data_IF_576434736011
#
_entry.id   IF_576434736011
#
_cell.length_a   1.000
_cell.length_b   1.000
_cell.length_c   1.000
_cell.angle_alpha   90.00
_cell.angle_beta   90.00
_cell.angle_gamma   90.00
#
_symmetry.space_group_name_H-M   'P 1'
#
loop_
_entity.id
_entity.type
_entity.pdbx_description
1 polymer ?
#
# COMPACT_ATOMS: atom_id res chain seq x y z
N UNK A 1 4.30 47.50 -13.55
CA UNK A 1 5.64 47.21 -13.73
C UNK A 1 5.88 46.18 -13.02
N UNK A 2 5.68 45.14 -12.04
CA UNK A 2 5.77 43.89 -11.31
C UNK A 2 5.68 42.83 -12.49
N UNK A 3 4.93 42.64 -13.93
CA UNK A 3 4.63 41.80 -14.33
C UNK A 3 5.71 41.32 -15.66
N UNK A 4 6.46 42.34 -15.46
CA UNK A 4 7.71 42.51 -16.32
C UNK A 4 8.71 41.55 -15.48
N UNK A 5 9.09 42.16 -14.26
CA UNK A 5 10.24 41.36 -13.39
C UNK A 5 10.01 40.12 -13.47
N UNK A 6 8.73 39.35 -13.69
CA UNK A 6 8.45 37.64 -12.80
C UNK A 6 8.84 36.81 -14.30
N UNK A 7 8.61 37.71 -15.58
CA UNK A 7 8.98 36.73 -16.67
C UNK A 7 10.62 36.64 -16.91
N UNK A 8 11.12 37.32 -16.70
CA UNK A 8 12.78 37.68 -16.68
C UNK A 8 13.35 36.23 -15.43
N UNK A 9 13.11 36.50 -14.41
CA UNK A 9 13.50 35.30 -13.23
C UNK A 9 13.15 33.58 -13.87
N UNK A 10 12.52 33.53 -14.20
CA UNK A 10 12.00 32.50 -15.18
C UNK A 10 12.91 31.59 -16.07
N UNK A 11 13.36 32.83 -17.31
CA UNK A 11 13.82 32.56 -18.07
C UNK A 11 15.61 32.15 -17.57
N UNK A 12 16.00 32.89 -16.93
CA UNK A 12 17.01 32.64 -16.07
C UNK A 12 17.52 31.42 -15.08
N UNK A 13 16.29 30.71 -14.62
CA UNK A 13 16.65 29.92 -14.01
C UNK A 13 16.48 28.44 -14.40
N UNK A 14 15.56 28.68 -16.29
CA UNK A 14 15.64 27.66 -16.92
C UNK A 14 16.99 27.41 -17.63
N UNK A 15 17.64 28.64 -18.00
CA UNK A 15 19.19 28.37 -18.94
C UNK A 15 20.10 27.74 -17.91
N UNK A 16 20.23 28.26 -16.23
CA UNK A 16 21.04 27.67 -15.64
C UNK A 16 20.69 26.29 -15.28
N UNK A 17 19.25 25.83 -15.39
CA UNK A 17 19.22 24.17 -15.34
C UNK A 17 19.79 23.27 -16.05
N UNK A 18 19.77 24.03 -17.77
CA UNK A 18 19.98 23.41 -18.89
C UNK A 18 21.69 23.40 -18.51
N UNK A 19 22.40 24.37 -18.15
CA UNK A 19 24.16 23.99 -18.00
C UNK A 19 24.22 23.62 -17.17
N UNK A 20 23.39 22.70 -15.97
CA UNK A 20 24.36 22.09 -15.08
C UNK A 20 23.82 20.86 -15.85
N UNK A 21 22.86 20.24 -16.47
CA UNK A 21 22.30 18.81 -16.92
C UNK A 21 23.64 18.76 -18.29
N UNK A 22 24.37 19.92 -18.92
CA UNK A 22 25.16 19.95 -20.02
C UNK A 22 26.25 19.40 -19.44
N UNK A 23 27.10 19.32 -18.30
CA UNK A 23 28.39 19.46 -17.39
C UNK A 23 28.27 17.61 -17.04
N UNK A 24 27.05 17.21 -17.13
CA UNK A 24 26.88 15.15 -16.48
C UNK A 24 26.96 14.56 -17.71
N UNK A 25 27.28 14.80 -18.87
CA UNK A 25 27.40 14.07 -19.92
C UNK A 25 27.99 14.16 -21.09
N UNK A 26 29.39 14.36 -20.86
CA UNK A 26 30.56 14.12 -21.82
C UNK A 26 31.54 13.47 -21.06
N UNK A 27 31.43 12.65 -20.31
CA UNK A 27 32.06 11.31 -19.51
C UNK A 27 31.87 10.45 -20.15
N UNK A 28 31.10 9.69 -20.97
CA UNK A 28 31.18 8.10 -21.12
C UNK A 28 30.23 7.55 -22.53
N UNK A 29 31.79 8.12 -22.99
CA UNK A 29 31.64 7.20 -24.62
C UNK A 29 32.96 6.76 -25.31
N UNK A 30 33.74 5.94 -24.29
CA UNK A 30 34.57 5.08 -24.67
C UNK A 30 33.63 3.57 -24.97
N UNK A 31 33.68 2.98 -26.37
CA UNK A 31 32.94 1.85 -26.30
C UNK A 31 33.89 0.75 -25.50
N UNK A 32 33.55 0.17 -24.41
CA UNK A 32 33.85 -0.67 -23.43
C UNK A 32 33.59 -1.93 -24.29
N UNK A 33 34.60 -2.73 -25.01
CA UNK A 33 34.44 -3.85 -25.50
C UNK A 33 33.87 -4.89 -24.61
N UNK A 34 32.87 -5.30 -24.69
CA UNK A 34 32.05 -6.11 -23.76
C UNK A 34 32.87 -7.46 -23.70
N UNK A 35 33.74 -7.46 -23.33
CA UNK A 35 34.45 -8.90 -23.05
C UNK A 35 34.36 -8.88 -21.97
N UNK A 36 32.86 -9.97 -22.00
CA UNK A 36 32.08 -10.82 -20.53
C UNK A 36 33.30 -11.08 -19.33
N UNK A 37 33.32 -9.95 -18.32
CA UNK A 37 34.45 -9.89 -17.37
C UNK A 37 33.99 -11.51 -17.09
N UNK A 38 35.24 -12.30 -16.63
CA UNK A 38 35.69 -13.73 -16.46
C UNK A 38 34.69 -14.35 -15.30
N UNK A 39 33.62 -15.07 -14.96
CA UNK A 39 33.29 -15.06 -13.63
C UNK A 39 33.76 -16.18 -13.00
N UNK A 40 34.12 -15.50 -11.50
CA UNK A 40 34.88 -16.06 -10.51
C UNK A 40 34.04 -17.01 -9.60
N UNK A 41 34.90 -18.06 -9.33
CA UNK A 41 34.05 -19.21 -8.46
C UNK A 41 34.46 -19.17 -7.39
N UNK A 42 34.30 -19.62 -5.78
CA UNK A 42 34.91 -20.17 -4.57
C UNK A 42 35.24 -21.51 -4.96
N UNK A 43 33.78 -22.59 -5.24
CA UNK A 43 33.72 -23.78 -5.35
C UNK A 43 33.72 -24.50 -6.67
N UNK A 44 34.23 -25.27 -6.65
CA UNK A 44 34.78 -26.22 -7.80
C UNK A 44 34.49 -27.22 -7.89
N UNK A 45 33.76 -28.36 -8.78
CA UNK A 45 33.91 -29.95 -9.03
C UNK A 45 34.99 -30.23 -9.93
N UNK A 46 35.85 -31.13 -10.15
CA UNK A 46 36.85 -31.70 -10.48
C UNK A 46 36.53 -33.05 -11.27
N UNK A 47 37.22 -33.72 -12.61
CA UNK A 47 36.55 -35.08 -12.74
C UNK A 47 38.49 -35.14 -13.89
N UNK A 48 39.19 -35.58 -13.19
CA UNK A 48 40.21 -36.27 -14.30
C UNK A 48 40.43 -37.48 -14.52
N UNK A 49 39.66 -38.07 -16.16
CA UNK A 49 40.24 -39.59 -16.69
C UNK A 49 41.17 -39.99 -16.47
N UNK A 50 41.26 -41.44 -16.32
CA UNK A 50 42.74 -41.89 -16.68
C UNK A 50 43.93 -40.98 -15.97
N UNK A 51 44.04 -41.09 -14.59
CA UNK A 51 44.94 -40.83 -13.84
C UNK A 51 46.47 -41.18 -14.26
N UNK A 52 47.16 -40.34 -14.78
CA UNK A 52 48.48 -40.55 -14.86
C UNK A 52 49.65 -40.03 -13.91
N UNK A 53 50.99 -40.65 -13.58
CA UNK A 53 51.65 -40.42 -12.72
C UNK A 53 52.42 -38.72 -12.27
N UNK A 54 51.74 -38.02 -13.41
CA UNK A 54 51.72 -36.60 -13.60
C UNK A 54 50.30 -35.89 -13.12
N UNK A 55 50.02 -36.08 -12.22
CA UNK A 55 48.12 -35.59 -11.35
C UNK A 55 49.33 -34.86 -10.35
N UNK A 56 48.70 -33.80 -10.16
CA UNK A 56 48.75 -33.31 -9.00
C UNK A 56 47.48 -33.53 -7.76
N UNK A 57 47.79 -33.75 -6.37
CA UNK A 57 46.98 -34.60 -5.79
C UNK A 57 46.42 -33.06 -5.12
N UNK A 58 45.26 -33.33 -4.69
CA UNK A 58 44.53 -32.05 -4.15
C UNK A 58 45.43 -31.26 -3.01
N UNK A 59 45.94 -32.08 -2.56
CA UNK A 59 46.12 -31.41 -0.96
C UNK A 59 47.38 -30.43 -0.94
N UNK A 60 47.97 -30.59 -2.48
CA UNK A 60 49.02 -29.61 -2.53
C UNK A 60 49.07 -28.29 -3.35
N UNK A 61 47.40 -28.32 -3.34
CA UNK A 61 46.92 -26.95 -3.91
C UNK A 61 47.00 -26.36 -3.40
N UNK A 62 47.68 -24.51 -4.10
CA UNK A 62 47.52 -23.58 -2.84
C UNK A 62 46.63 -23.25 -2.65
N UNK A 63 46.47 -21.93 -2.26
CA UNK A 63 44.86 -21.33 -1.66
C UNK A 63 43.19 -22.38 -1.21
N UNK A 64 43.54 -23.57 -0.75
CA UNK A 64 42.26 -24.34 -0.86
C UNK A 64 42.31 -24.34 0.78
N UNK A 65 41.06 -24.02 0.89
CA UNK A 65 39.95 -24.28 2.42
C UNK A 65 39.22 -25.56 2.02
N UNK A 66 39.03 -26.03 1.93
CA UNK A 66 38.54 -27.72 1.80
C UNK A 66 38.72 -28.22 0.32
N UNK A 67 39.32 -29.58 0.18
CA UNK A 67 38.48 -30.29 -0.81
C UNK A 67 38.42 -31.43 -0.32
N UNK A 68 37.71 -32.63 -1.21
CA UNK A 68 37.17 -33.91 -1.00
C UNK A 68 37.74 -34.46 -2.39
N UNK A 69 38.17 -35.82 -2.59
CA UNK A 69 38.77 -36.35 -3.40
C UNK A 69 38.47 -37.49 -3.38
N UNK A 70 37.87 -38.80 -4.79
CA UNK A 70 37.91 -40.00 -4.68
C UNK A 70 38.35 -40.30 -5.78
N UNK A 71 39.23 -42.11 -5.92
CA UNK A 71 39.15 -42.49 -7.12
C UNK A 71 37.74 -43.50 -7.39
N UNK A 72 37.75 -43.08 -8.66
CA UNK A 72 36.65 -44.12 -8.87
C UNK A 72 36.79 -44.80 -10.19
N UNK A 73 35.79 -46.14 -10.37
CA UNK A 73 35.83 -47.26 -11.80
C UNK A 73 34.38 -46.41 -12.27
N UNK A 74 34.28 -46.44 -13.51
CA UNK A 74 33.43 -46.34 -13.83
C UNK A 74 32.96 -47.66 -15.00
N UNK A 75 31.49 -47.93 -14.92
CA UNK A 75 30.79 -49.32 -15.67
C UNK A 75 31.70 -49.62 -16.61
N UNK A 76 32.07 -48.68 -17.50
CA UNK A 76 33.20 -49.28 -19.09
C UNK A 76 35.02 -49.65 -18.24
N UNK A 77 34.61 -49.73 -16.73
CA UNK A 77 35.95 -50.00 -16.00
C UNK A 77 37.81 -49.41 -16.07
N UNK A 78 36.95 -47.96 -16.92
CA UNK A 78 37.54 -46.54 -16.63
C UNK A 78 37.72 -45.81 -15.27
N UNK A 79 39.21 -46.11 -15.09
CA UNK A 79 39.49 -44.91 -14.09
C UNK A 79 39.53 -43.72 -14.09
N UNK A 80 38.27 -43.04 -12.71
CA UNK A 80 38.63 -41.31 -13.05
C UNK A 80 38.64 -40.90 -11.80
N UNK A 81 39.67 -39.83 -11.12
CA UNK A 81 39.21 -39.40 -9.96
C UNK A 81 38.24 -38.03 -10.00
N UNK A 82 37.14 -38.00 -8.83
CA UNK A 82 36.23 -37.36 -8.70
C UNK A 82 36.30 -36.16 -7.70
N UNK A 83 36.30 -35.20 -7.84
CA UNK A 83 36.80 -33.98 -6.63
C UNK A 83 35.67 -32.97 -6.49
N UNK A 84 35.92 -32.35 -5.09
CA UNK A 84 35.05 -31.07 -5.30
C UNK A 84 36.25 -30.34 -4.09
N UNK A 85 35.77 -29.08 -4.48
CA UNK A 85 36.89 -27.86 -3.94
C UNK A 85 36.77 -26.63 -3.64
N UNK A 86 36.76 -26.16 -2.43
CA UNK A 86 36.36 -24.52 -2.00
C UNK A 86 37.81 -24.28 -1.64
N UNK A 87 38.33 -22.71 -2.68
CA UNK A 87 39.01 -22.22 -2.35
C UNK A 87 39.28 -20.81 -1.31
N UNK A 88 39.89 -20.58 -0.84
CA UNK A 88 39.74 -18.82 -0.03
C UNK A 88 39.46 -17.64 -0.50
N UNK A 89 39.53 -17.64 -1.29
CA UNK A 89 39.06 -16.58 -2.34
C UNK A 89 38.31 -17.28 -3.68
N UNK A 90 37.24 -16.57 -4.62
CA UNK A 90 37.24 -16.57 -5.66
C UNK A 90 38.09 -16.89 -6.68
N UNK A 91 37.96 -17.64 -7.62
CA UNK A 91 39.17 -18.21 -8.26
C UNK A 91 38.86 -17.64 -10.05
N UNK A 92 39.43 -17.70 -11.03
CA UNK A 92 39.19 -18.08 -12.58
C UNK A 92 39.78 -19.61 -12.70
N UNK A 93 39.02 -20.34 -14.07
CA UNK A 93 39.13 -21.14 -14.89
C UNK A 93 40.64 -21.15 -15.08
N UNK A 94 41.42 -20.20 -15.59
CA UNK A 94 42.72 -19.98 -16.31
C UNK A 94 43.39 -20.44 -14.98
N UNK A 95 43.26 -19.70 -14.02
CA UNK A 95 44.26 -19.83 -12.54
C UNK A 95 44.10 -21.52 -11.92
N UNK A 96 42.66 -22.18 -11.92
CA UNK A 96 42.84 -23.23 -12.03
C UNK A 96 43.90 -24.22 -12.33
N UNK A 97 43.53 -24.30 -13.57
CA UNK A 97 44.29 -25.02 -14.75
C UNK A 97 45.76 -24.63 -14.40
N UNK A 98 46.38 -23.58 -14.60
CA UNK A 98 47.63 -23.22 -14.16
C UNK A 98 48.53 -23.67 -12.84
N UNK A 99 47.34 -23.90 -12.01
CA UNK A 99 47.75 -23.73 -10.17
C UNK A 99 47.61 -25.19 -9.44
N UNK A 100 46.14 -26.06 -9.99
CA UNK A 100 46.26 -26.60 -9.69
C UNK A 100 46.25 -27.98 -10.77
N UNK A 101 45.10 -27.88 -11.71
CA UNK A 101 45.57 -29.61 -12.53
C UNK A 101 44.92 -29.17 -14.00
N UNK A 102 45.53 -28.98 -15.03
CA UNK A 102 45.64 -28.41 -16.37
C UNK A 102 44.61 -29.93 -16.81
N UNK A 103 45.03 -31.00 -16.73
CA UNK A 103 44.36 -31.78 -17.01
C UNK A 103 42.79 -32.49 -16.55
N UNK A 104 42.63 -31.99 -15.34
CA UNK A 104 41.51 -32.09 -14.72
C UNK A 104 40.41 -30.80 -15.47
N UNK A 105 39.03 -32.27 -15.73
CA UNK A 105 37.89 -30.59 -16.21
C UNK A 105 37.81 -30.24 -15.16
N UNK A 106 37.12 -28.93 -14.98
CA UNK A 106 36.40 -28.53 -13.76
C UNK A 106 35.16 -27.75 -14.29
N UNK A 107 34.40 -27.56 -13.24
CA UNK A 107 32.80 -27.03 -13.60
C UNK A 107 32.79 -26.42 -12.12
N UNK A 108 32.11 -25.03 -12.32
CA UNK A 108 31.46 -24.04 -10.61
C UNK A 108 30.62 -25.19 -10.49
N UNK A 109 30.76 -24.99 -8.95
CA UNK A 109 29.38 -25.50 -7.92
C UNK A 109 28.13 -25.32 -8.81
N UNK A 110 27.26 -25.66 -9.45
CA UNK A 110 26.12 -25.50 -9.69
C UNK A 110 24.86 -24.21 -8.86
N UNK A 111 24.28 -23.04 -9.09
CA UNK A 111 23.65 -22.39 -8.07
C UNK A 111 22.92 -23.20 -7.40
N UNK A 112 22.19 -24.60 -7.59
CA UNK A 112 21.14 -25.06 -6.65
C UNK A 112 21.92 -26.06 -6.37
N UNK A 113 22.92 -26.04 -6.09
CA UNK A 113 23.48 -27.29 -5.41
C UNK A 113 24.60 -27.10 -4.18
N UNK A 114 24.07 -27.24 -2.50
CA UNK A 114 24.98 -26.93 -1.55
C UNK A 114 26.25 -27.84 -1.35
N UNK A 115 26.87 -27.63 -0.35
CA UNK A 115 27.72 -28.17 0.35
C UNK A 115 27.78 -29.61 0.18
N UNK A 116 27.45 -29.82 1.25
CA UNK A 116 26.94 -31.05 1.41
C UNK A 116 26.80 -32.23 0.53
N UNK A 117 25.76 -32.03 -0.48
CA UNK A 117 25.55 -32.53 -1.42
C UNK A 117 26.58 -32.37 -2.73
N UNK A 118 27.01 -31.59 -2.85
CA UNK A 118 28.50 -31.82 -3.28
C UNK A 118 29.68 -32.17 -2.62
N UNK A 119 29.89 -32.54 -1.42
CA UNK A 119 30.61 -33.76 -0.34
C UNK A 119 30.09 -34.47 -0.52
N UNK A 120 28.68 -34.98 -0.42
CA UNK A 120 27.95 -36.92 -0.50
C UNK A 120 28.46 -37.21 -2.29
N UNK A 121 28.57 -36.18 -3.09
CA UNK A 121 28.62 -36.49 -4.47
C UNK A 121 30.82 -37.14 -4.75
N UNK A 122 31.40 -36.57 -4.56
CA UNK A 122 32.72 -36.96 -4.11
C UNK A 122 32.67 -37.98 -3.05
N UNK A 123 32.06 -38.61 -2.76
CA UNK A 123 32.07 -39.89 -1.09
C UNK A 123 31.31 -41.22 -1.81
N UNK A 124 30.79 -40.82 -2.51
CA UNK A 124 29.88 -41.90 -2.99
C UNK A 124 30.57 -43.58 -3.08
N UNK A 125 30.18 -44.31 -2.32
CA UNK A 125 30.47 -46.22 -1.72
C UNK A 125 30.59 -46.36 -3.39
N UNK A 126 29.75 -46.79 -3.93
CA UNK A 126 29.27 -47.78 -4.91
C UNK A 126 30.27 -47.41 -5.92
N UNK A 127 30.67 -46.74 -6.41
CA UNK A 127 31.97 -47.07 -7.61
C UNK A 127 33.55 -46.39 -6.58
N UNK A 128 33.91 -46.51 -5.68
CA UNK A 128 34.81 -45.98 -5.44
C UNK A 128 35.99 -47.18 -5.26
N UNK A 129 37.16 -46.78 -5.60
CA UNK A 129 38.42 -47.46 -5.96
C UNK A 129 39.43 -47.39 -5.07
N UNK A 130 39.56 -46.22 -4.55
CA UNK A 130 40.30 -45.39 -3.08
C UNK A 130 39.87 -44.10 -2.96
N UNK A 131 40.04 -43.83 -1.38
CA UNK A 131 39.67 -42.78 -0.73
C UNK A 131 38.59 -42.84 0.00
N UNK A 132 37.77 -41.78 -0.10
CA UNK A 132 38.05 -40.53 -0.04
C UNK A 132 39.16 -40.01 0.45
N UNK A 133 39.94 -38.89 0.04
CA UNK A 133 40.70 -37.83 0.26
C UNK A 133 39.97 -36.72 0.65
N UNK A 134 40.74 -36.48 1.97
CA UNK A 134 40.32 -34.65 2.21
C UNK A 134 41.47 -33.82 2.64
N UNK A 135 41.13 -32.43 2.31
CA UNK A 135 42.41 -31.53 3.06
C UNK A 135 41.40 -30.80 3.64
N UNK A 136 42.10 -29.48 4.42
CA UNK A 136 41.33 -28.37 4.95
C UNK A 136 40.30 -28.49 5.87
N UNK A 137 39.46 -27.43 5.91
CA UNK A 137 38.54 -27.50 7.38
C UNK A 137 37.38 -26.97 6.63
N UNK A 138 35.78 -27.36 6.03
CA UNK A 138 34.96 -27.19 5.99
C UNK A 138 34.31 -26.58 7.17
N UNK A 139 34.55 -26.41 8.01
CA UNK A 139 33.46 -25.65 9.51
C UNK A 139 32.92 -24.06 8.83
N UNK A 140 33.94 -23.36 8.32
CA UNK A 140 33.60 -21.93 7.91
C UNK A 140 33.16 -22.16 6.41
N UNK A 141 32.52 -22.97 5.85
CA UNK A 141 31.46 -23.22 4.13
C UNK A 141 30.25 -23.08 4.92
N UNK A 142 29.34 -22.28 3.82
CA UNK A 142 28.31 -22.15 4.11
C UNK A 142 27.22 -23.55 3.80
N UNK A 143 26.53 -24.53 4.92
CA UNK A 143 25.98 -25.78 4.43
C UNK A 143 24.53 -25.87 3.55
N UNK A 144 24.21 -24.84 3.84
CA UNK A 144 22.91 -24.27 2.69
C UNK A 144 22.72 -23.35 2.23
N UNK A 145 21.95 -22.82 1.55
CA UNK A 145 21.45 -21.69 1.19
C UNK A 145 20.76 -20.77 1.74
N UNK A 146 21.14 -20.03 2.38
CA UNK A 146 20.52 -19.38 3.30
C UNK A 146 19.19 -19.38 4.07
N UNK A 147 18.80 -19.97 4.92
CA UNK A 147 16.89 -20.22 4.92
C UNK A 147 16.69 -18.16 4.85
N UNK A 148 15.55 -18.02 4.89
CA UNK A 148 15.62 -16.20 4.46
C UNK A 148 14.74 -16.28 6.11
N UNK A 149 16.30 -16.01 6.92
CA UNK A 149 15.82 -16.08 8.49
C UNK A 149 15.26 -14.38 8.84
N UNK A 150 15.65 -13.65 7.93
CA UNK A 150 15.01 -12.37 7.30
C UNK A 150 13.10 -12.20 7.58
N UNK A 151 12.81 -13.13 6.39
CA UNK A 151 11.05 -13.36 6.38
C UNK A 151 10.86 -14.02 7.47
N UNK A 152 11.46 -14.87 8.14
CA UNK A 152 11.46 -15.88 9.37
C UNK A 152 10.77 -14.94 11.01
N UNK A 153 11.87 -13.93 10.90
CA UNK A 153 12.36 -12.68 11.75
C UNK A 153 10.73 -12.35 11.44
N UNK A 154 10.38 -11.43 10.46
CA UNK A 154 9.54 -10.44 10.09
C UNK A 154 7.91 -11.15 10.55
N UNK A 155 7.87 -12.41 10.00
CA UNK A 155 6.61 -13.77 10.31
C UNK A 155 6.55 -13.75 11.83
N UNK A 156 7.79 -13.67 12.68
CA UNK A 156 7.59 -13.69 13.92
C UNK A 156 6.91 -12.57 14.71
N UNK A 157 7.56 -11.45 14.23
CA UNK A 157 7.08 -9.40 14.75
C UNK A 157 5.96 -9.22 14.70
N UNK A 158 5.10 -9.66 13.10
CA UNK A 158 3.75 -9.56 12.87
C UNK A 158 3.21 -10.71 13.81
N UNK A 159 3.62 -11.76 13.73
CA UNK A 159 2.78 -12.45 14.98
C UNK A 159 2.84 -12.02 16.09
N UNK A 160 3.44 -11.31 16.71
CA UNK A 160 3.53 -10.81 17.72
C UNK A 160 3.41 -9.53 17.77
N UNK A 161 2.62 -9.03 17.34
CA UNK A 161 1.24 -7.87 17.14
C UNK A 161 2.19 -6.90 16.68
N UNK A 162 3.60 -6.59 15.73
CA UNK A 162 4.07 -5.64 15.75
C UNK A 162 3.29 -5.10 14.32
N UNK A 163 2.79 -3.46 14.26
CA UNK A 163 2.68 -2.91 13.08
C UNK A 163 3.29 -2.74 11.84
N UNK A 164 2.76 -2.51 10.47
CA UNK A 164 3.37 -2.65 9.24
C UNK A 164 4.43 -0.80 10.19
N UNK A 165 3.95 0.25 10.77
CA UNK A 165 4.93 1.46 11.29
C UNK A 165 6.04 0.57 11.65
N UNK A 166 5.87 -0.15 12.42
CA UNK A 166 7.04 -0.76 13.33
C UNK A 166 8.12 -1.04 12.53
N UNK A 167 7.57 -2.21 11.34
CA UNK A 167 8.43 -3.06 10.51
C UNK A 167 9.28 -1.83 10.03
N UNK A 168 8.44 -0.30 9.00
CA UNK A 168 9.08 0.40 8.39
C UNK A 168 10.32 1.24 9.13
N UNK A 169 9.92 1.50 10.56
CA UNK A 169 11.05 2.12 11.43
C UNK A 169 12.05 1.27 11.56
N UNK A 170 12.02 0.23 11.50
CA UNK A 170 13.06 -0.44 11.74
C UNK A 170 13.90 -0.94 10.80
N UNK A 171 15.36 -0.28 10.95
CA UNK A 171 16.28 -1.00 9.42
C UNK A 171 16.38 -2.76 9.36
N UNK A 172 16.54 -3.23 10.35
CA UNK A 172 16.85 -4.23 9.63
C UNK A 172 15.30 -5.07 8.77
N UNK A 173 14.67 -4.75 9.25
CA UNK A 173 13.41 -5.44 8.41
C UNK A 173 12.39 -4.34 7.67
N UNK A 174 13.30 -2.85 6.99
CA UNK A 174 12.52 -2.13 6.40
C UNK A 174 13.06 -2.94 4.94
N UNK A 175 14.46 -3.09 4.55
CA UNK A 175 14.16 -3.62 3.15
C UNK A 175 13.76 -5.10 2.76
N UNK A 176 13.12 -5.65 3.65
CA UNK A 176 12.23 -7.11 3.87
C UNK A 176 10.80 -6.17 3.79
N UNK A 177 10.28 -5.42 4.18
CA UNK A 177 8.93 -4.78 4.18
C UNK A 177 9.01 -3.77 2.59
N UNK A 178 9.94 -3.25 2.64
CA UNK A 178 9.88 -2.73 0.87
C UNK A 178 9.44 -3.43 -0.39
N UNK A 179 10.19 -5.15 -0.10
CA UNK A 179 10.05 -6.19 -1.18
C UNK A 179 8.60 -6.65 -1.39
N UNK A 180 8.24 -6.92 -0.09
CA UNK A 180 7.15 -7.62 0.42
C UNK A 180 5.90 -6.91 1.33
N UNK A 181 5.53 -6.06 0.94
CA UNK A 181 4.49 -4.43 1.87
C UNK A 181 3.15 -5.47 1.73
N UNK A 182 3.08 -5.84 0.47
CA UNK A 182 1.63 -6.57 0.22
C UNK A 182 1.14 -7.73 0.73
N UNK A 183 2.37 -8.50 0.91
CA UNK A 183 1.96 -9.63 1.81
C UNK A 183 1.81 -9.37 3.29
N UNK A 184 3.07 -8.48 3.91
CA UNK A 184 2.71 -7.93 4.97
C UNK A 184 1.70 -7.27 5.28
N UNK A 185 0.75 -6.72 4.66
CA UNK A 185 -0.30 -5.95 4.80
C UNK A 185 -1.62 -7.16 4.76
N UNK A 186 -1.63 -7.96 3.70
CA UNK A 186 -2.48 -8.89 3.63
C UNK A 186 -2.54 -9.58 4.85
N UNK A 187 -1.51 -9.97 5.23
CA UNK A 187 -1.38 -10.84 6.51
C UNK A 187 -1.82 -10.24 7.91
N UNK A 188 -1.59 -9.06 8.32
CA UNK A 188 -1.67 -7.81 8.95
C UNK A 188 -3.48 -8.32 9.24
N UNK A 189 -4.03 -8.19 7.72
CA UNK A 189 -5.23 -7.61 7.49
C UNK A 189 -6.42 -8.71 8.06
N UNK A 190 -5.75 -9.73 7.72
CA UNK A 190 -6.26 -11.21 8.09
C UNK A 190 -6.30 -11.53 9.29
N UNK A 191 -5.28 -10.90 10.58
CA UNK A 191 -5.32 -10.82 11.96
C UNK A 191 -5.57 -9.44 12.68
N UNK A 192 -5.99 -8.47 11.91
CA UNK A 192 -6.58 -7.61 12.71
C UNK A 192 -8.34 -8.25 13.09
N UNK A 193 -8.14 -7.56 14.22
CA UNK A 193 -9.55 -8.04 15.12
C UNK A 193 -10.91 -7.32 14.23
N UNK A 194 -11.94 -8.77 14.30
CA UNK A 194 -13.15 -8.29 13.83
C UNK A 194 -14.10 -8.01 14.78
N UNK A 195 -14.62 -6.74 14.46
CA UNK A 195 -15.60 -6.14 15.71
C UNK A 195 -16.97 -7.09 15.83
N UNK A 196 -17.42 -7.04 17.27
CA UNK A 196 -18.70 -8.01 17.29
C UNK A 196 -19.52 -6.86 18.35
N UNK A 197 -19.40 -5.75 17.94
CA UNK A 197 -20.18 -4.78 18.95
C UNK A 197 -20.83 -3.70 18.06
N UNK A 198 -21.96 -3.72 19.03
CA UNK A 198 -22.71 -2.25 17.90
C UNK A 198 -21.49 -0.88 18.09
N UNK A 199 -21.67 -0.22 17.12
CA UNK A 199 -21.21 1.13 17.19
C UNK A 199 -22.05 2.27 17.59
N UNK A 200 -22.05 3.21 18.83
CA UNK A 200 -23.01 3.74 18.94
C UNK A 200 -22.71 4.70 18.32
N UNK A 201 -24.06 5.70 17.44
CA UNK A 201 -23.97 6.61 17.24
C UNK A 201 -24.87 7.86 17.59
N UNK A 202 -23.49 9.53 17.54
CA UNK A 202 -24.33 10.41 18.19
C UNK A 202 -24.83 11.65 16.93
N UNK A 203 -25.35 11.75 16.65
CA UNK A 203 -26.28 13.09 15.60
C UNK A 203 -26.53 14.55 16.28
N UNK A 204 -24.98 15.29 15.65
CA UNK A 204 -25.40 16.63 15.89
C UNK A 204 -25.95 17.51 14.73
N UNK A 205 -27.25 17.95 14.32
CA UNK A 205 -27.68 18.84 13.72
C UNK A 205 -28.07 20.06 14.02
N UNK A 206 -28.56 20.91 13.16
CA UNK A 206 -28.66 22.27 13.49
C UNK A 206 -28.31 23.18 12.44
N UNK A 207 -28.57 24.43 13.01
CA UNK A 207 -27.78 25.86 11.97
C UNK A 207 -26.05 26.12 12.29
N UNK A 208 -26.30 26.39 10.99
CA UNK A 208 -24.19 26.44 11.13
C UNK A 208 -24.01 27.61 12.33
N UNK A 209 -22.66 27.05 13.47
CA UNK A 209 -21.99 28.21 13.74
C UNK A 209 -22.99 27.79 15.75
N UNK A 210 -23.59 26.96 15.60
CA UNK A 210 -23.95 26.27 16.43
C UNK A 210 -22.96 25.34 17.82
N UNK A 211 -21.28 24.84 16.86
CA UNK A 211 -20.38 24.37 17.51
C UNK A 211 -20.24 22.45 17.77
N UNK A 212 -21.65 22.49 16.61
CA UNK A 212 -21.89 20.65 16.34
C UNK A 212 -20.01 19.73 15.73
N UNK A 213 -19.15 20.44 15.02
CA UNK A 213 -18.06 19.84 14.79
C UNK A 213 -17.50 19.91 15.66
N UNK A 214 -17.02 21.38 16.65
CA UNK A 214 -16.62 21.34 17.77
C UNK A 214 -16.79 20.82 18.96
N UNK A 215 -17.97 20.29 19.43
CA UNK A 215 -18.47 19.36 20.15
C UNK A 215 -17.73 17.57 19.99
N UNK A 216 -18.54 17.80 18.69
CA UNK A 216 -17.69 16.42 18.18
C UNK A 216 -16.18 15.49 18.55
N UNK A 217 -15.53 17.34 17.85
CA UNK A 217 -13.74 16.82 18.39
C UNK A 217 -14.05 16.95 19.60
N UNK A 218 -14.53 17.58 20.76
CA UNK A 218 -14.12 17.27 22.21
C UNK A 218 -14.61 16.09 22.57
N UNK A 219 -15.91 15.85 22.20
CA UNK A 219 -16.12 14.09 22.67
C UNK A 219 -15.44 13.32 22.13
N UNK A 220 -15.39 13.32 20.96
CA UNK A 220 -14.11 12.20 20.54
C UNK A 220 -13.06 11.98 21.28
N UNK A 221 -12.26 12.87 21.26
CA UNK A 221 -11.43 13.30 22.40
C UNK A 221 -10.88 12.76 23.24
N UNK A 222 -12.16 12.48 24.15
CA UNK A 222 -12.27 11.95 25.64
C UNK A 222 -11.88 10.59 25.60
N UNK A 223 -11.14 10.26 26.59
CA UNK A 223 -10.83 9.05 26.89
C UNK A 223 -11.98 8.50 27.78
N UNK A 224 -11.78 7.01 28.00
CA UNK A 224 -12.67 6.63 28.89
C UNK A 224 -12.94 7.21 30.11
N UNK A 225 -11.83 7.88 31.19
CA UNK A 225 -11.44 8.32 32.01
C UNK A 225 -12.20 9.61 32.18
N UNK A 226 -12.69 10.60 30.83
CA UNK A 226 -13.17 11.92 30.71
C UNK A 226 -11.54 12.53 30.37
N UNK A 227 -10.71 12.36 30.35
CA UNK A 227 -9.21 12.93 29.77
C UNK A 227 -9.80 13.35 28.28
N UNK A 228 -8.31 14.43 28.28
CA UNK A 228 -8.43 14.60 26.50
C UNK A 228 -7.06 14.01 25.83
N UNK A 229 -7.29 13.26 24.92
CA UNK A 229 -6.08 13.11 24.40
C UNK A 229 -6.19 11.41 23.53
N UNK A 230 -7.45 11.08 23.74
CA UNK A 230 -8.28 9.98 22.90
C UNK A 230 -7.65 10.06 21.11
N UNK A 231 -7.34 8.96 20.39
CA UNK A 231 -7.19 9.16 19.16
C UNK A 231 -8.27 9.14 18.14
N UNK A 232 -8.76 10.01 17.44
CA UNK A 232 -10.31 9.66 16.78
C UNK A 232 -9.64 10.39 15.20
N UNK A 233 -10.90 9.72 14.10
CA UNK A 233 -11.03 9.47 12.58
C UNK A 233 -11.85 10.26 12.32
N UNK A 234 -11.35 11.62 11.88
CA UNK A 234 -12.34 11.74 10.48
C UNK A 234 -12.77 12.09 9.49
N UNK A 235 -14.02 11.53 9.00
CA UNK A 235 -14.03 10.95 7.99
C UNK A 235 -15.10 12.60 6.96
N UNK A 236 -14.45 12.69 6.16
CA UNK A 236 -15.07 13.62 5.37
C UNK A 236 -15.69 13.30 3.95
N UNK A 237 -16.53 14.56 3.31
CA UNK A 237 -17.32 13.72 2.07
C UNK A 237 -16.09 13.92 1.19
N UNK A 238 -16.22 13.04 0.58
CA UNK A 238 -15.06 12.87 -1.20
C UNK A 238 -15.47 13.71 -1.94
N UNK A 239 -14.44 14.21 -2.73
CA UNK A 239 -14.58 14.65 -4.09
C UNK A 239 -15.48 14.18 -4.89
N UNK A 240 -15.40 12.92 -4.83
CA UNK A 240 -16.21 11.52 -5.77
C UNK A 240 -17.49 11.02 -4.60
N UNK A 241 -17.64 10.24 -5.67
CA UNK A 241 -18.87 8.72 -5.02
C UNK A 241 -17.73 7.83 -3.97
N UNK A 242 -16.60 7.50 -4.18
CA UNK A 242 -16.14 6.53 -3.36
C UNK A 242 -15.81 7.06 -1.94
N UNK A 243 -16.04 6.27 -1.01
CA UNK A 243 -16.18 6.53 0.48
C UNK A 243 -14.30 5.94 0.98
N UNK A 244 -13.48 6.61 0.73
CA UNK A 244 -12.23 5.88 1.19
C UNK A 244 -11.45 6.85 2.69
N UNK A 245 -11.41 5.43 3.17
CA UNK A 245 -11.08 5.88 4.63
C UNK A 245 -9.51 5.63 4.63
N UNK A 246 -8.43 6.84 4.12
CA UNK A 246 -7.10 7.06 4.21
C UNK A 246 -6.75 7.29 5.80
N UNK A 247 -6.26 6.39 6.24
CA UNK A 247 -5.46 6.83 7.33
C UNK A 247 -5.98 6.64 8.45
N UNK A 248 -6.99 6.13 8.28
CA UNK A 248 -7.73 5.02 9.66
C UNK A 248 -7.20 4.11 9.97
N UNK A 249 -6.73 3.64 11.50
CA UNK A 249 -5.92 2.85 11.46
C UNK A 249 -6.23 1.76 13.12
N UNK A 250 -7.30 2.36 12.59
CA UNK A 250 -8.71 1.59 13.58
C UNK A 250 -8.94 2.13 15.07
N UNK A 251 -8.91 3.28 14.80
CA UNK A 251 -9.10 4.50 15.53
C UNK A 251 -10.66 3.93 16.22
N UNK A 252 -11.22 3.83 17.32
CA UNK A 252 -12.40 3.97 18.02
C UNK A 252 -13.04 4.83 17.87
N UNK A 253 -12.63 5.79 17.74
CA UNK A 253 -13.81 7.11 17.75
C UNK A 253 -13.84 7.69 16.40
N UNK A 254 -14.79 8.30 15.60
CA UNK A 254 -14.98 7.99 14.58
C UNK A 254 -16.24 9.22 14.38
N UNK A 255 -15.83 10.78 13.36
CA UNK A 255 -16.38 11.93 13.33
C UNK A 255 -16.70 11.70 11.98
N UNK A 256 -18.16 11.83 10.79
CA UNK A 256 -18.60 12.45 10.09
C UNK A 256 -19.10 13.44 10.01
N UNK A 257 -17.99 14.55 9.27
CA UNK A 257 -18.37 15.74 9.60
C UNK A 257 -19.20 15.96 8.09
N UNK A 258 -19.88 16.91 8.30
CA UNK A 258 -20.91 17.78 6.93
C UNK A 258 -21.48 16.65 6.48
N UNK A 259 -22.33 16.07 7.02
CA UNK A 259 -23.11 14.69 6.60
C UNK A 259 -24.45 15.12 6.14
N UNK A 260 -24.42 15.13 4.54
CA UNK A 260 -25.42 15.61 4.15
C UNK A 260 -26.09 13.89 2.84
N UNK A 261 -25.88 13.07 3.55
CA UNK A 261 -26.28 11.61 3.00
C UNK A 261 -25.57 11.15 1.83
N UNK A 262 -24.50 11.38 1.67
CA UNK A 262 -22.95 11.31 0.70
C UNK A 262 -22.28 9.84 0.92
N UNK A 263 -22.50 8.92 1.96
CA UNK A 263 -22.74 8.01 2.46
C UNK A 263 -23.57 7.07 2.06
N UNK A 264 -23.70 6.21 1.31
CA UNK A 264 -24.67 5.46 0.86
C UNK A 264 -25.54 4.65 2.18
N UNK A 265 -27.07 5.15 2.37
CA UNK A 265 -27.35 4.30 3.44
C UNK A 265 -27.20 3.08 3.83
N UNK A 266 -26.83 1.91 3.55
CA UNK A 266 -26.85 0.43 3.52
C UNK A 266 -25.21 0.27 4.09
N UNK A 267 -24.20 1.28 3.67
CA UNK A 267 -22.95 1.36 4.14
C UNK A 267 -23.23 1.89 5.78
N UNK A 268 -23.80 2.87 5.54
CA UNK A 268 -24.12 3.90 7.10
C UNK A 268 -24.74 2.97 7.93
N UNK A 269 -25.33 1.63 7.53
CA UNK A 269 -26.05 0.83 8.48
C UNK A 269 -25.05 0.10 8.68
N UNK A 270 -24.18 -0.74 7.86
CA UNK A 270 -23.10 -1.33 8.30
C UNK A 270 -22.60 -0.97 8.90
N UNK A 271 -22.20 0.26 8.97
CA UNK A 271 -20.74 0.87 10.17
C UNK A 271 -21.35 1.13 11.56
N UNK A 272 -22.75 0.88 11.33
CA UNK A 272 -23.33 1.20 12.97
C UNK A 272 -24.09 0.01 13.50
N UNK A 273 -23.59 -1.12 12.63
CA UNK A 273 -24.41 -2.24 12.92
C UNK A 273 -22.97 -2.90 13.81
N UNK A 274 -23.40 -4.43 13.92
CA UNK A 274 -22.42 -5.07 15.20
C UNK A 274 -21.22 -5.88 14.49
N UNK A 275 -22.05 -6.10 12.72
CA UNK A 275 -21.07 -7.47 12.54
C UNK A 275 -19.56 -6.66 11.96
N UNK A 276 -18.73 -7.64 11.61
CA UNK A 276 -17.44 -7.28 11.05
C UNK A 276 -17.71 -6.55 9.27
N UNK A 277 -17.33 -5.52 9.29
CA UNK A 277 -17.12 -4.65 8.46
C UNK A 277 -15.68 -4.08 8.08
N UNK A 278 -15.59 -4.31 6.60
CA UNK A 278 -14.46 -4.07 6.07
C UNK A 278 -14.51 -2.34 5.48
N UNK A 279 -13.61 -1.74 5.84
CA UNK A 279 -13.64 -0.29 4.77
C UNK A 279 -13.00 -0.28 3.76
N UNK A 280 -12.71 0.56 2.62
CA UNK A 280 -11.79 0.90 1.62
C UNK A 280 -10.71 1.95 1.70
N UNK A 281 -9.27 1.87 1.55
CA UNK A 281 -8.85 2.98 1.38
C UNK A 281 -7.67 2.73 0.32
N UNK A 282 -7.07 3.99 0.17
CA UNK A 282 -6.63 3.94 -1.10
C UNK A 282 -5.21 2.95 -1.42
N UNK A 283 -5.43 1.94 -2.35
CA UNK A 283 -4.45 0.44 -1.96
C UNK A 283 -4.40 -0.65 -1.33
N UNK A 284 -6.35 -0.55 -1.08
CA UNK A 284 -6.15 -1.61 0.42
C UNK A 284 -7.83 -1.33 0.99
N UNK A 285 -7.86 -2.24 1.76
CA UNK A 285 -9.34 -2.69 2.81
C UNK A 285 -8.91 -2.65 4.35
N UNK A 286 -9.16 -2.12 5.46
CA UNK A 286 -9.28 -2.73 6.29
C UNK A 286 -10.78 -3.01 7.29
N UNK A 287 -10.28 -3.88 8.60
CA UNK A 287 -11.51 -3.64 9.22
C UNK A 287 -11.74 -2.87 10.19
N UNK A 288 -12.92 -2.39 10.26
CA UNK A 288 -13.98 -0.82 11.11
C UNK A 288 -14.06 -1.65 12.59
N UNK A 289 -13.68 -0.52 13.09
CA UNK A 289 -13.15 -0.89 14.63
C UNK A 289 -14.30 0.16 15.30
N UNK A 290 -14.40 0.61 14.98
CA UNK A 290 -15.26 1.95 15.16
C UNK A 290 -16.51 1.69 16.42
N UNK A 291 -15.85 2.33 17.48
CA UNK A 291 -17.00 2.22 18.77
C UNK A 291 -17.91 2.71 19.24
N UNK A 292 -17.62 4.59 18.90
CA UNK A 292 -18.63 5.60 18.45
C UNK A 292 -18.25 6.59 17.25
N UNK A 293 -19.34 6.62 16.90
CA UNK A 293 -19.81 7.64 15.52
C UNK A 293 -20.52 8.88 15.98
N UNK A 294 -19.48 9.87 15.31
CA UNK A 294 -20.52 11.30 15.90
C UNK A 294 -20.89 11.54 14.45
N UNK A 295 -22.09 12.24 14.19
CA UNK A 295 -22.38 12.47 12.68
C UNK A 295 -22.37 14.10 12.93
N UNK A 296 -22.15 15.03 12.15
CA UNK A 296 -22.27 16.44 12.54
C UNK A 296 -23.02 16.43 10.83
N UNK A 297 -24.32 17.78 10.69
CA UNK A 297 -24.81 17.69 9.74
C UNK A 297 -25.60 19.23 9.62
N UNK A 298 -25.98 20.01 8.88
CA UNK A 298 -26.85 21.45 8.99
C UNK A 298 -28.61 20.76 8.42
N UNK A 299 -28.76 19.97 8.19
CA UNK A 299 -30.31 19.27 8.26
C UNK A 299 -30.28 18.05 8.86
N UNK A 300 -31.98 17.77 8.91
CA UNK A 300 -32.20 16.94 10.50
C UNK A 300 -32.12 15.31 8.93
N UNK A 301 -31.70 14.67 10.34
CA UNK A 301 -31.36 13.68 9.69
C UNK A 301 -32.98 12.48 8.45
N UNK A 302 -34.24 12.93 8.67
CA UNK A 302 -35.20 12.50 7.97
C UNK A 302 -34.77 12.82 6.21
N UNK A 303 -34.02 13.74 6.22
CA UNK A 303 -33.58 14.35 4.50
C UNK A 303 -32.40 13.91 4.02
N UNK A 304 -31.21 13.10 5.01
CA UNK A 304 -30.27 12.72 3.93
C UNK A 304 -30.51 12.07 3.13
N UNK A 305 -31.34 10.88 3.29
CA UNK A 305 -31.36 10.05 1.80
C UNK A 305 -33.33 10.85 1.26
N UNK A 306 -33.12 11.64 1.00
CA UNK A 306 -34.57 12.02 0.35
C UNK A 306 -35.60 11.16 -0.31
N UNK A 307 -35.11 10.28 -0.86
CA UNK A 307 -35.22 9.27 -2.11
C UNK A 307 -36.17 8.12 -1.05
N UNK A 308 -35.51 7.84 -0.41
CA UNK A 308 -35.61 6.59 0.91
C UNK A 308 -35.97 6.36 1.97
N UNK A 309 -35.50 7.66 2.81
CA UNK A 309 -35.74 8.24 3.82
C UNK A 309 -34.91 7.64 4.87
N UNK A 310 -35.01 7.49 6.44
CA UNK A 310 -34.25 7.29 6.99
C UNK A 310 -34.35 5.18 6.88
N UNK A 311 -35.63 5.19 7.00
CA UNK A 311 -35.72 3.85 7.01
C UNK A 311 -35.50 2.73 8.00
N UNK A 312 -34.49 1.59 7.93
CA UNK A 312 -33.84 1.16 9.18
C UNK A 312 -33.17 1.85 9.64
N UNK A 313 -32.18 2.88 9.49
CA UNK A 313 -31.31 3.34 10.04
C UNK A 313 -31.87 4.16 11.59
N UNK A 314 -32.87 4.78 11.08
CA UNK A 314 -33.73 5.03 12.57
C UNK A 314 -33.50 4.70 13.96
N UNK A 315 -33.53 3.24 14.07
CA UNK A 315 -33.00 2.47 15.10
C UNK A 315 -31.84 2.06 15.33
N UNK A 316 -31.10 2.60 14.70
CA UNK A 316 -29.33 2.57 15.20
C UNK A 316 -29.07 4.46 15.82
N UNK A 317 -30.10 5.33 15.56
CA UNK A 317 -29.95 6.71 15.73
C UNK A 317 -30.51 7.06 17.31
N UNK A 318 -31.23 6.00 17.92
CA UNK A 318 -32.19 5.82 19.19
C UNK A 318 -31.78 4.58 20.21
N UNK A 319 -32.30 5.49 21.04
CA UNK A 319 -32.10 4.13 22.40
C UNK A 319 -30.71 3.68 23.10
N UNK A 320 -30.31 2.47 23.04
CA UNK A 320 -29.21 2.25 23.36
C UNK A 320 -27.68 1.94 21.97
N UNK A 321 -28.40 2.59 20.57
CA UNK A 321 -27.77 2.53 19.42
C UNK A 321 -27.32 4.06 19.22
N UNK A 322 -28.20 4.74 19.93
CA UNK A 322 -27.88 6.40 19.29
C UNK A 322 -28.13 7.38 20.08
N UNK A 323 -28.32 8.32 19.45
CA UNK A 323 -28.81 9.49 19.97
C UNK A 323 -28.83 11.13 18.85
N UNK A 324 -30.25 11.28 18.63
CA UNK A 324 -30.25 12.53 17.81
C UNK A 324 -30.25 13.97 18.41
N UNK A 325 -29.60 15.05 18.26
CA UNK A 325 -29.68 15.90 19.08
C UNK A 325 -29.33 17.49 18.22
N UNK A 326 -30.63 18.08 18.23
CA UNK A 326 -30.89 19.28 17.45
C UNK A 326 -30.10 20.42 18.26
N UNK A 327 -28.96 21.00 17.92
CA UNK A 327 -28.37 21.96 18.17
C UNK A 327 -28.69 23.41 17.77
N UNK A 328 -29.96 24.10 18.45
CA UNK A 328 -30.60 25.18 18.58
C UNK A 328 -29.74 26.14 19.36
N UNK A 329 -28.45 26.11 20.52
CA UNK A 329 -28.06 27.03 21.02
C UNK A 329 -26.10 27.17 20.59
N UNK A 330 -25.65 27.39 20.54
CA UNK A 330 -24.27 27.50 20.79
C UNK A 330 -23.45 26.47 21.93
N UNK A 331 -22.71 25.59 21.32
CA UNK A 331 -21.78 24.87 22.02
C UNK A 331 -20.44 25.33 22.40
N UNK A 332 -19.80 24.70 23.80
CA UNK A 332 -18.47 24.98 24.40
C UNK A 332 -17.94 24.23 24.80
N UNK A 333 -16.61 23.59 25.39
CA UNK A 333 -16.15 23.16 25.99
C UNK A 333 -16.40 23.02 27.49
N UNK A 334 -16.71 22.29 28.33
CA UNK A 334 -16.35 22.42 29.80
C UNK A 334 -15.14 23.97 29.95
N UNK A 335 -15.69 25.07 30.63
CA UNK A 335 -14.73 25.87 30.75
C UNK A 335 -14.40 26.74 29.77
N UNK A 336 -14.95 26.91 28.78
CA UNK A 336 -15.15 28.08 27.52
C UNK A 336 -16.60 28.34 27.92
N UNK A 337 -16.45 29.54 26.96
CA UNK A 337 -17.96 30.89 27.12
C UNK A 337 -17.87 30.23 25.27
N UNK A 338 -19.42 29.65 25.55
CA UNK A 338 -20.04 29.47 23.83
C UNK A 338 -19.47 30.94 23.04
N UNK A 339 -19.30 31.06 21.67
CA UNK A 339 -19.05 31.80 21.11
C UNK A 339 -20.46 32.32 20.42
N UNK A 340 -21.07 33.21 20.30
CA UNK A 340 -22.24 33.64 19.73
C UNK A 340 -22.80 33.28 18.59
N UNK A 341 -24.02 32.79 18.36
CA UNK A 341 -24.35 32.78 16.90
C UNK A 341 -23.73 33.68 16.03
N UNK A 342 -23.38 33.85 15.05
CA UNK A 342 -23.07 34.47 13.71
C UNK A 342 -24.55 35.72 13.45
N UNK A 343 -24.64 36.74 13.78
CA UNK A 343 -25.70 37.61 13.86
C UNK A 343 -25.96 37.24 12.08
N UNK A 344 -26.94 36.81 11.79
CA UNK A 344 -28.15 37.05 10.37
C UNK A 344 -27.89 38.37 10.67
N UNK A 345 -27.08 39.09 10.26
CA UNK A 345 -27.31 40.76 9.81
C UNK A 345 -27.99 40.27 8.33
N UNK A 346 -29.33 40.78 8.25
CA UNK A 346 -30.09 40.81 7.06
C UNK A 346 -29.28 41.82 6.06
N UNK A 347 -29.02 41.65 4.86
CA UNK A 347 -27.92 42.53 4.08
C UNK A 347 -28.72 43.86 4.31
N UNK A 348 -27.82 45.02 4.77
CA UNK A 348 -28.02 46.11 4.75
C UNK A 348 -28.25 46.52 3.19
N UNK A 349 -29.68 46.65 2.75
CA UNK A 349 -30.04 47.24 2.01
C UNK A 349 -29.55 49.00 2.09
N UNK A 350 -28.45 49.29 1.57
CA UNK A 350 -27.83 50.41 1.45
C UNK A 350 -28.66 51.03 0.19
N UNK A 351 -29.57 51.85 0.21
CA UNK A 351 -30.33 52.20 -1.24
C UNK A 351 -29.86 52.61 -1.99
N UNK A 352 -29.17 52.67 -3.14
CA UNK A 352 -28.17 53.22 -4.43
C UNK A 352 -28.75 54.54 -4.28
N UNK A 353 -27.58 55.36 -4.49
CA UNK A 353 -27.83 56.95 -4.60
C UNK A 353 -28.66 56.92 -5.80
N UNK A 354 -29.73 57.63 -5.93
CA UNK A 354 -30.78 58.28 -7.04
C UNK A 354 -30.24 58.92 -7.81
N UNK A 355 -29.58 57.52 -8.96
CA UNK A 355 -29.07 58.15 -10.27
C UNK A 355 -28.43 56.75 -10.95
N UNK A 356 -29.09 56.42 -11.87
CA UNK A 356 -28.84 55.44 -12.88
C UNK A 356 -29.09 53.98 -12.62
N UNK A 357 -29.74 53.49 -13.76
CA UNK A 357 -30.10 51.78 -14.03
C UNK A 357 -30.68 50.90 -13.51
N UNK A 358 -32.14 50.99 -13.61
CA UNK A 358 -33.11 50.27 -13.57
C UNK A 358 -33.96 49.50 -14.51
N UNK A 359 -33.12 49.29 -15.52
CA UNK A 359 -33.68 47.98 -16.91
C UNK A 359 -32.79 46.53 -16.43
N UNK A 360 -31.34 46.16 -16.14
CA UNK A 360 -30.71 44.76 -16.20
C UNK A 360 -31.43 43.41 -15.60
N UNK A 361 -32.06 43.66 -14.10
CA UNK A 361 -32.70 42.67 -12.78
C UNK A 361 -33.92 42.43 -13.42
N UNK A 362 -34.58 42.71 -13.71
CA UNK A 362 -35.82 42.11 -14.63
C UNK A 362 -35.42 40.85 -15.63
N UNK A 363 -35.05 41.98 -16.16
CA UNK A 363 -34.32 40.82 -18.04
C UNK A 363 -33.31 39.65 -17.59
N UNK A 364 -32.67 39.75 -16.50
CA UNK A 364 -31.59 38.56 -15.57
C UNK A 364 -32.53 37.79 -15.13
N UNK A 365 -33.75 38.05 -14.34
CA UNK A 365 -34.54 37.19 -13.44
C UNK A 365 -35.50 36.34 -14.84
N UNK A 366 -36.07 37.46 -15.69
CA UNK A 366 -37.16 36.60 -16.71
C UNK A 366 -35.81 35.54 -17.59
N UNK A 367 -34.67 35.87 -18.17
CA UNK A 367 -33.66 34.68 -18.83
C UNK A 367 -33.18 33.77 -17.66
N UNK A 368 -32.85 34.13 -16.13
CA UNK A 368 -32.69 32.53 -15.55
C UNK A 368 -34.06 31.84 -15.20
N UNK A 369 -35.55 32.88 -15.19
CA UNK A 369 -36.92 31.66 -14.74
C UNK A 369 -37.11 30.88 -16.66
N UNK A 370 -36.62 31.35 -18.04
CA UNK A 370 -37.11 31.36 -19.06
C UNK A 370 -35.53 30.07 -19.36
N UNK A 371 -34.51 30.01 -18.90
CA UNK A 371 -33.68 29.06 -18.82
C UNK A 371 -33.93 27.97 -17.66
N UNK A 372 -34.51 27.74 -16.55
CA UNK A 372 -35.55 26.57 -15.86
C UNK A 372 -35.75 25.65 -16.43
N UNK A 373 -37.51 26.95 -16.83
CA UNK A 373 -38.04 26.16 -18.04
C UNK A 373 -37.54 25.30 -19.14
N UNK A 374 -36.75 25.59 -20.16
CA UNK A 374 -36.17 25.39 -20.84
C UNK A 374 -35.49 23.97 -20.41
N UNK A 375 -34.88 23.84 -19.61
CA UNK A 375 -34.03 22.82 -18.92
C UNK A 375 -34.97 21.45 -18.32
N UNK A 376 -36.63 22.13 -17.59
CA UNK A 376 -36.81 21.35 -17.22
C UNK A 376 -37.82 20.67 -18.42
N UNK A 377 -38.23 21.13 -19.35
CA UNK A 377 -38.58 20.86 -20.94
C UNK A 377 -37.36 19.62 -21.60
N UNK A 378 -36.60 20.11 -21.32
CA UNK A 378 -35.27 18.97 -21.94
C UNK A 378 -35.44 17.59 -21.27
N UNK A 379 -35.42 18.46 -19.67
CA UNK A 379 -35.43 16.53 -19.27
C UNK A 379 -36.71 15.83 -19.28
N UNK A 380 -38.04 16.38 -19.63
CA UNK A 380 -39.60 15.61 -19.89
C UNK A 380 -39.34 15.04 -21.09
N UNK A 381 -38.93 15.85 -22.07
CA UNK A 381 -38.58 15.26 -23.58
C UNK A 381 -37.41 13.76 -23.40
N UNK A 382 -36.69 13.90 -22.57
CA UNK A 382 -35.54 12.61 -22.60
C UNK A 382 -36.16 11.54 -21.89
N UNK A 383 -37.01 11.98 -20.61
CA UNK A 383 -37.87 11.00 -19.92
C UNK A 383 -38.85 10.19 -20.56
N UNK A 384 -39.75 11.35 -21.87
CA UNK A 384 -40.45 10.41 -22.62
C UNK A 384 -39.54 9.72 -23.39
N UNK A 385 -39.23 10.10 -24.15
CA UNK A 385 -37.60 9.32 -25.18
C UNK A 385 -37.36 8.01 -24.37
N UNK A 386 -36.96 7.77 -23.08
CA UNK A 386 -36.80 6.45 -22.62
C UNK A 386 -38.09 5.62 -22.51
N UNK A 387 -39.19 6.38 -22.27
CA UNK A 387 -40.19 5.58 -21.79
C UNK A 387 -40.85 5.08 -23.17
N UNK A 388 -40.51 5.74 -24.43
CA UNK A 388 -40.79 5.14 -25.69
C UNK A 388 -39.70 4.00 -26.16
N UNK A 389 -38.64 4.23 -25.62
CA UNK A 389 -37.47 3.37 -26.09
C UNK A 389 -37.67 2.01 -25.01
N UNK A 390 -37.80 2.46 -23.89
CA UNK A 390 -38.35 0.97 -22.90
C UNK A 390 -39.54 -0.08 -23.54
N UNK A 391 -40.82 0.98 -24.11
CA UNK A 391 -41.49 0.25 -24.71
C UNK A 391 -41.29 -0.22 -25.91
N UNK A 392 -41.06 0.42 -26.85
CA UNK A 392 -40.18 -0.47 -27.95
C UNK A 392 -39.54 -1.63 -27.63
N UNK A 393 -38.68 -1.75 -27.15
CA UNK A 393 -37.84 -2.81 -26.47
C UNK A 393 -38.82 -4.15 -24.98
N UNK A 394 -39.78 -3.62 -24.71
CA UNK A 394 -40.84 -4.71 -24.44
C UNK A 394 -41.79 -4.95 -25.42
N UNK A 395 -42.51 -4.43 -26.89
CA UNK A 395 -42.93 -4.85 -27.57
C UNK A 395 -42.27 -5.54 -28.86
N UNK A 396 -40.61 -5.28 -29.02
CA UNK A 396 -39.77 -6.17 -29.49
C UNK A 396 -39.50 -7.83 -28.64
N UNK A 397 -39.60 -7.63 -27.56
CA UNK A 397 -39.59 -8.88 -26.49
C UNK A 397 -40.63 -9.41 -26.71
N UNK A 398 -41.97 -9.13 -26.13
CA UNK A 398 -43.22 -9.95 -26.74
C UNK A 398 -43.25 -10.46 -28.03
N UNK A 399 -42.92 -9.57 -29.51
CA UNK A 399 -43.14 -9.50 -30.49
C UNK A 399 -42.12 -11.14 -30.73
N UNK A 400 -41.01 -10.99 -30.30
CA UNK A 400 -39.77 -12.28 -30.57
C UNK A 400 -40.59 -13.78 -29.38
N UNK A 401 -41.18 -13.57 -28.43
CA UNK A 401 -41.94 -14.52 -27.65
C UNK A 401 -43.39 -15.32 -27.85
N UNK A 402 -44.26 -15.06 -29.66
CA UNK A 402 -45.28 -15.49 -29.82
C UNK A 402 -44.54 -15.73 -31.18
#
# INVERSE_FOLDING_TARGET
>A
MELFQGRILKSEISERMRSVLHVHQTHSSMSRDNRQRPVLYKYWLWTLNNPTEEHVPANVWPDVEYAIWQHERGENGTDHIQGYVCFVKPKRLTWIKENCDELAHWEPRAPNSDHDSAKKYCSKDDTRVGGPWTTGDDSKIPRKKGERMDLKRVHALISSGTTATELMMNPDTFPVWCRNYRAIDRFLLENEPKRNWITFTQVYWGVSGCGKTRRAHYEASLKADGTVGEPYYVLRKPQGNAVYWDGYKGEKHIIIDEFYGWIPRTQMQTLCDRYPCIIDHKGGARNFLGTKIWVTSNEPPETWWSRIGLGAMARRLEGQHGAIEHMTQPWAPPGEIPAPLPMVVPPIFSPPAVGAVVVPMLALMQRHAEDEAAEAAAYERIRIAEEEEGQRMFDAWMNNWN
#
